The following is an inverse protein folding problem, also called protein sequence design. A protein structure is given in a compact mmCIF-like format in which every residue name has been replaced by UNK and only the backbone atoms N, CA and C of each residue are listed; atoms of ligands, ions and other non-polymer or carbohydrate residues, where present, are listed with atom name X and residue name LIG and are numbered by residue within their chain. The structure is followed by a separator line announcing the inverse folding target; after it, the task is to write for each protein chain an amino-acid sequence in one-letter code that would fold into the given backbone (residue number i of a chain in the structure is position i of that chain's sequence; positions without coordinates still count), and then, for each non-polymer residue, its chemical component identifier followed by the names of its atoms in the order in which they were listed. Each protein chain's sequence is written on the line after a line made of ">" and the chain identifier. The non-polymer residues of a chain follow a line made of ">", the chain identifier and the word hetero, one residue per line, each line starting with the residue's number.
data_IF_062476539670
#
_entry.id   IF_062476539670
#
_cell.length_a   1.000
_cell.length_b   1.000
_cell.length_c   1.000
_cell.angle_alpha   90.00
_cell.angle_beta   90.00
_cell.angle_gamma   90.00
#
_symmetry.space_group_name_H-M   'P 1'
#
loop_
_entity.id
_entity.type
_entity.pdbx_description
1 polymer ?
#
# COMPACT_ATOMS: atom_id res chain seq x y z
N UNK A 1 -29.06 -34.03 -94.18
CA UNK A 1 -27.80 -33.35 -94.59
C UNK A 1 -27.46 -32.74 -92.85
N UNK A 2 -26.85 -33.07 -91.85
CA UNK A 2 -26.20 -32.58 -90.96
C UNK A 2 -25.77 -34.06 -89.89
N UNK A 3 -24.18 -33.86 -90.33
CA UNK A 3 -23.21 -35.10 -89.55
C UNK A 3 -22.94 -34.18 -88.50
N UNK A 4 -23.42 -35.02 -87.06
CA UNK A 4 -22.83 -35.02 -85.94
C UNK A 4 -21.63 -35.86 -85.88
N UNK A 5 -20.10 -34.45 -85.32
CA UNK A 5 -18.83 -35.39 -85.50
C UNK A 5 -18.74 -35.67 -83.84
N UNK A 6 -18.50 -36.75 -83.77
CA UNK A 6 -18.16 -37.46 -82.43
C UNK A 6 -16.54 -36.86 -82.05
N UNK A 7 -16.44 -36.33 -80.86
CA UNK A 7 -15.21 -35.89 -80.15
C UNK A 7 -15.09 -36.90 -78.95
N UNK A 8 -14.64 -38.09 -78.97
CA UNK A 8 -14.21 -38.09 -77.69
C UNK A 8 -12.79 -38.15 -77.63
N UNK A 9 -13.24 -36.81 -75.68
CA UNK A 9 -11.86 -36.89 -74.93
C UNK A 9 -11.62 -38.12 -73.81
N UNK A 10 -10.38 -38.04 -74.27
CA UNK A 10 -10.02 -39.10 -73.55
C UNK A 10 -9.15 -38.43 -71.98
N UNK A 11 -9.46 -38.70 -70.97
CA UNK A 11 -9.26 -38.50 -69.90
C UNK A 11 -8.60 -38.95 -69.47
N UNK A 12 -7.19 -39.18 -68.94
CA UNK A 12 -6.03 -40.16 -68.32
C UNK A 12 -6.19 -39.50 -66.72
N UNK A 13 -6.11 -40.43 -66.19
CA UNK A 13 -6.55 -39.91 -64.56
C UNK A 13 -4.53 -39.79 -64.40
N UNK A 14 -4.56 -38.41 -63.89
CA UNK A 14 -2.92 -38.07 -63.10
C UNK A 14 -3.00 -38.56 -62.26
N UNK A 15 -2.37 -39.77 -61.40
CA UNK A 15 -2.15 -40.27 -59.93
C UNK A 15 -1.37 -39.15 -59.64
N UNK A 16 -1.79 -38.02 -58.97
CA UNK A 16 -1.12 -37.51 -57.50
C UNK A 16 -0.46 -38.57 -56.74
N UNK A 17 0.92 -39.38 -56.73
CA UNK A 17 1.57 -39.76 -55.46
C UNK A 17 2.09 -39.08 -54.73
N UNK A 18 1.04 -38.56 -53.45
CA UNK A 18 1.48 -37.51 -52.29
C UNK A 18 2.64 -38.08 -51.65
N UNK A 19 3.75 -38.10 -51.76
CA UNK A 19 5.42 -38.20 -50.68
C UNK A 19 4.86 -37.81 -49.63
N UNK A 20 4.03 -38.40 -48.39
CA UNK A 20 4.20 -38.25 -47.23
C UNK A 20 5.80 -37.48 -46.79
N UNK A 21 6.19 -36.38 -46.38
CA UNK A 21 7.64 -36.23 -45.69
C UNK A 21 7.17 -36.31 -44.44
N UNK A 22 7.58 -37.70 -43.89
CA UNK A 22 7.95 -37.73 -42.30
C UNK A 22 8.95 -36.78 -41.65
N UNK A 23 7.94 -35.88 -41.70
CA UNK A 23 8.15 -34.71 -40.42
C UNK A 23 8.98 -34.92 -39.16
N UNK A 24 10.18 -35.25 -38.83
CA UNK A 24 10.73 -35.29 -37.92
C UNK A 24 9.93 -35.17 -36.41
N UNK A 25 9.87 -35.50 -35.66
CA UNK A 25 9.66 -35.46 -34.16
C UNK A 25 10.58 -35.01 -33.15
N UNK A 26 10.37 -33.11 -33.80
CA UNK A 26 10.96 -32.81 -32.55
C UNK A 26 10.54 -32.67 -30.90
N UNK A 27 11.24 -33.61 -30.33
CA UNK A 27 10.81 -33.88 -29.02
C UNK A 27 11.17 -32.34 -28.31
N UNK A 28 9.60 -31.52 -27.78
CA UNK A 28 9.51 -30.32 -27.49
C UNK A 28 9.96 -30.71 -25.85
N UNK A 29 11.33 -30.34 -25.22
CA UNK A 29 11.75 -29.91 -23.86
C UNK A 29 10.65 -28.73 -23.53
N UNK A 30 9.33 -29.54 -22.74
CA UNK A 30 8.49 -28.94 -22.42
C UNK A 30 8.90 -28.83 -20.74
N UNK A 31 9.75 -27.79 -20.15
CA UNK A 31 10.18 -27.73 -18.84
C UNK A 31 11.07 -26.29 -18.78
N UNK A 32 9.91 -25.30 -18.46
CA UNK A 32 10.62 -24.32 -17.58
C UNK A 32 9.54 -22.93 -17.44
N UNK A 33 8.62 -23.02 -18.16
CA UNK A 33 7.44 -21.31 -18.33
C UNK A 33 6.15 -21.63 -17.93
N UNK A 34 5.82 -23.33 -17.34
CA UNK A 34 4.06 -23.69 -17.17
C UNK A 34 4.21 -22.93 -16.01
N UNK A 35 2.94 -22.23 -15.98
CA UNK A 35 2.49 -21.50 -14.87
C UNK A 35 1.43 -22.17 -13.99
N UNK A 36 0.98 -22.58 -12.44
CA UNK A 36 0.16 -23.92 -12.14
C UNK A 36 -0.55 -22.59 -11.56
N UNK A 37 -2.02 -23.30 -11.33
CA UNK A 37 -3.19 -22.90 -10.63
C UNK A 37 -3.05 -23.42 -9.31
N UNK A 38 -4.09 -23.10 -8.11
CA UNK A 38 -3.92 -23.56 -6.41
C UNK A 38 -5.09 -25.07 -6.80
N UNK A 39 -5.06 -25.21 -7.82
CA UNK A 39 -5.66 -26.48 -8.01
C UNK A 39 -5.08 -27.64 -8.64
N UNK A 40 -4.15 -27.42 -9.20
CA UNK A 40 -3.40 -28.15 -9.71
C UNK A 40 -1.83 -28.94 -9.32
N UNK A 41 -1.48 -28.12 -8.13
CA UNK A 41 -0.41 -28.25 -7.41
C UNK A 41 -0.55 -29.17 -6.78
N UNK A 42 0.14 -30.36 -5.52
CA UNK A 42 0.30 -31.07 -4.74
C UNK A 42 -0.11 -29.88 -3.11
N UNK A 43 1.46 -29.10 -2.78
CA UNK A 43 1.19 -28.43 -1.80
C UNK A 43 1.19 -26.78 -2.36
N UNK A 44 0.29 -26.30 -1.58
CA UNK A 44 0.23 -24.97 -1.99
C UNK A 44 2.23 -24.15 -1.43
N UNK A 45 2.08 -22.93 -1.62
CA UNK A 45 3.21 -21.94 -1.48
C UNK A 45 2.79 -21.19 -0.30
N UNK A 46 3.67 -21.39 0.55
CA UNK A 46 3.49 -20.47 1.99
C UNK A 46 4.47 -19.68 1.99
N UNK A 47 3.34 -18.28 2.46
CA UNK A 47 3.92 -17.19 2.69
C UNK A 47 4.41 -17.04 3.97
N UNK A 48 5.60 -15.98 3.89
CA UNK A 48 6.15 -16.29 5.44
C UNK A 48 5.23 -15.34 6.77
N UNK A 49 5.18 -16.18 7.80
CA UNK A 49 4.40 -16.17 8.83
C UNK A 49 2.64 -17.27 8.71
N UNK A 50 2.52 -18.35 7.67
CA UNK A 50 1.67 -19.16 7.23
C UNK A 50 2.08 -20.24 7.74
N UNK A 51 3.33 -20.72 8.19
CA UNK A 51 3.78 -21.89 7.74
C UNK A 51 2.84 -22.80 9.59
N UNK A 52 2.13 -23.07 10.07
CA UNK A 52 1.56 -23.30 11.34
C UNK A 52 0.47 -24.02 10.37
N UNK A 53 -0.14 -23.20 9.42
CA UNK A 53 -1.38 -24.16 8.58
C UNK A 53 -1.28 -25.01 7.65
N UNK A 54 -1.51 -25.98 7.49
CA UNK A 54 -1.73 -27.04 6.91
C UNK A 54 -2.50 -27.95 5.75
N UNK A 55 -3.64 -26.90 5.76
CA UNK A 55 -4.90 -27.21 5.01
C UNK A 55 -4.21 -26.35 3.47
N UNK A 56 -4.75 -26.72 2.52
CA UNK A 56 -4.17 -25.86 1.07
C UNK A 56 -4.99 -24.67 1.25
N UNK A 57 -6.42 -24.71 1.28
CA UNK A 57 -7.25 -23.89 1.49
C UNK A 57 -6.81 -22.39 3.04
N UNK A 58 -6.41 -23.08 3.54
CA UNK A 58 -6.07 -22.44 5.01
C UNK A 58 -4.59 -21.09 4.41
N UNK A 59 -3.79 -22.26 3.68
CA UNK A 59 -2.96 -21.39 3.17
C UNK A 59 -2.92 -20.40 2.17
N UNK A 60 -3.68 -20.20 1.30
CA UNK A 60 -4.66 -19.47 -0.01
C UNK A 60 -5.31 -18.34 1.25
N UNK A 61 -6.07 -18.42 2.21
CA UNK A 61 -6.44 -17.57 3.09
C UNK A 61 -5.53 -16.79 3.90
N UNK A 62 -4.41 -17.35 4.30
CA UNK A 62 -3.73 -16.77 4.92
C UNK A 62 -2.15 -16.04 4.19
N UNK A 63 -2.19 -16.66 2.86
CA UNK A 63 -1.32 -16.01 1.69
C UNK A 63 -2.15 -14.67 1.62
N UNK A 64 -3.48 -14.87 0.84
CA UNK A 64 -3.87 -13.44 0.72
C UNK A 64 -3.92 -12.42 2.14
N UNK A 65 -4.44 -12.74 2.88
CA UNK A 65 -4.77 -11.95 4.06
C UNK A 65 -3.15 -11.17 4.37
N UNK A 66 -2.07 -11.81 4.34
CA UNK A 66 -0.81 -11.50 5.12
C UNK A 66 -0.34 -10.37 3.32
N UNK A 67 -0.64 -10.30 2.17
CA UNK A 67 -0.39 -9.52 1.31
C UNK A 67 -1.27 -8.28 1.46
N UNK A 68 -2.49 -8.19 1.77
CA UNK A 68 -3.84 -7.66 1.84
C UNK A 68 -3.28 -6.73 3.44
N UNK A 69 -2.90 -7.28 4.18
CA UNK A 69 -2.10 -6.76 5.79
C UNK A 69 -1.18 -5.46 5.48
N UNK A 70 -0.26 -6.45 4.23
CA UNK A 70 0.89 -5.08 4.19
C UNK A 70 0.68 -4.09 2.75
N UNK A 71 -0.90 -4.40 2.18
CA UNK A 71 -0.97 -3.09 0.96
C UNK A 71 -1.62 -2.33 1.67
N UNK A 72 -2.62 -2.70 2.54
CA UNK A 72 -3.08 -1.44 3.69
C UNK A 72 -1.67 -0.30 4.29
N UNK A 73 -0.38 -0.86 4.45
CA UNK A 73 0.06 0.04 4.95
C UNK A 73 1.02 0.54 3.49
N UNK A 74 1.07 0.35 2.42
CA UNK A 74 1.28 0.77 1.25
C UNK A 74 0.52 1.85 0.03
N UNK A 75 -0.34 1.54 0.77
CA UNK A 75 -1.95 2.21 -0.23
C UNK A 75 -2.24 3.22 0.97
N UNK A 76 -1.59 3.73 2.38
CA UNK A 76 -2.33 4.67 3.40
C UNK A 76 -2.52 5.86 2.63
N UNK A 77 -2.02 6.84 1.27
CA UNK A 77 -2.04 7.53 0.98
C UNK A 77 -3.55 7.63 -0.17
N UNK A 78 -3.64 6.84 -0.67
CA UNK A 78 -4.16 6.47 -1.69
C UNK A 78 -6.32 6.96 -1.73
N UNK A 79 -6.36 7.65 -0.64
CA UNK A 79 -7.09 8.26 -0.14
C UNK A 79 -7.32 9.72 -0.87
N UNK A 80 -6.57 10.45 -0.67
CA UNK A 80 -6.05 11.54 -1.78
C UNK A 80 -6.69 11.19 -3.14
N UNK A 81 -6.21 10.12 -4.11
CA UNK A 81 -6.73 9.86 -5.28
C UNK A 81 -8.10 9.62 -5.52
N UNK A 82 -8.46 9.14 -4.52
CA UNK A 82 -10.01 8.89 -4.32
C UNK A 82 -10.87 10.03 -3.83
N UNK A 83 -10.34 11.01 -3.10
CA UNK A 83 -11.31 12.13 -3.22
C UNK A 83 -11.48 12.62 -3.96
N UNK A 84 -9.87 13.07 -5.06
CA UNK A 84 -9.74 13.81 -6.07
C UNK A 84 -10.53 13.18 -7.28
N UNK A 85 -11.04 12.19 -7.21
CA UNK A 85 -12.11 11.40 -8.28
C UNK A 85 -13.33 11.13 -7.93
N UNK A 86 -13.60 11.40 -6.33
CA UNK A 86 -15.13 11.64 -6.14
C UNK A 86 -15.89 9.98 -5.79
N UNK A 87 -14.87 9.07 -5.44
CA UNK A 87 -14.97 7.72 -5.03
C UNK A 87 -14.84 7.21 -3.99
N UNK A 88 -16.25 6.67 -3.03
CA UNK A 88 -16.00 6.16 -1.97
C UNK A 88 -15.51 4.81 -1.53
N UNK A 89 -15.70 3.81 -3.25
CA UNK A 89 -14.96 2.63 -3.33
C UNK A 89 -14.41 2.27 -4.21
N UNK A 90 -13.54 2.01 -4.69
CA UNK A 90 -12.52 1.04 -5.33
C UNK A 90 -12.35 -0.62 -5.56
N UNK A 91 -12.46 -1.03 -6.60
CA UNK A 91 -11.84 -1.95 -6.82
C UNK A 91 -10.65 -2.47 -8.10
N UNK A 92 -9.64 -3.33 -7.65
CA UNK A 92 -9.05 -3.41 -8.34
C UNK A 92 -8.91 -4.79 -8.42
N UNK A 93 -8.08 -5.60 -9.60
CA UNK A 93 -7.48 -7.16 -9.86
C UNK A 93 -6.26 -7.17 -10.25
N UNK A 94 -5.47 -7.97 -9.15
CA UNK A 94 -4.32 -8.31 -9.70
C UNK A 94 -3.71 -9.76 -10.13
N UNK A 95 -3.02 -10.06 -10.68
CA UNK A 95 -2.04 -11.04 -10.94
C UNK A 95 -1.11 -11.12 -10.80
N UNK A 96 -0.41 -11.59 -10.02
CA UNK A 96 1.05 -12.30 -9.92
C UNK A 96 1.04 -13.61 -9.86
N UNK A 97 2.91 -13.82 -10.34
CA UNK A 97 3.20 -15.33 -10.10
C UNK A 97 4.15 -15.63 -9.01
N UNK A 98 3.66 -16.47 -8.10
CA UNK A 98 4.81 -17.02 -7.03
C UNK A 98 5.73 -17.80 -8.34
N UNK A 99 7.12 -17.70 -8.30
CA UNK A 99 7.84 -18.30 -9.28
C UNK A 99 8.45 -19.67 -8.13
N UNK A 100 9.14 -20.83 -8.71
CA UNK A 100 9.89 -22.03 -7.89
C UNK A 100 11.07 -21.73 -6.91
N UNK A 101 11.32 -20.49 -7.09
CA UNK A 101 12.64 -19.75 -5.74
C UNK A 101 11.63 -19.19 -5.05
N UNK A 102 10.65 -19.03 -4.86
CA UNK A 102 9.58 -18.17 -3.95
C UNK A 102 9.39 -16.57 -4.30
N UNK A 103 9.98 -15.88 -5.36
CA UNK A 103 9.92 -15.06 -6.01
C UNK A 103 8.43 -13.90 -6.03
N UNK A 104 7.73 -13.09 -6.10
CA UNK A 104 7.09 -12.29 -6.70
C UNK A 104 7.09 -11.78 -8.36
N UNK A 105 6.75 -12.33 -9.08
CA UNK A 105 7.18 -12.28 -10.61
C UNK A 105 5.46 -12.03 -11.07
N UNK A 106 6.29 -11.01 -12.30
CA UNK A 106 4.85 -10.95 -13.57
C UNK A 106 3.75 -10.25 -13.07
N UNK A 107 4.02 -9.26 -12.41
CA UNK A 107 2.77 -8.52 -11.50
C UNK A 107 2.10 -7.81 -12.50
N UNK A 108 0.69 -7.84 -12.60
CA UNK A 108 -0.26 -7.34 -13.13
C UNK A 108 -1.35 -6.80 -12.86
N UNK A 109 -2.06 -5.83 -13.44
CA UNK A 109 -3.50 -5.23 -13.41
C UNK A 109 -3.98 -6.70 -14.29
N UNK A 110 -5.19 -6.72 -14.23
CA UNK A 110 -6.31 -7.38 -15.09
C UNK A 110 -7.25 -6.35 -15.53
N UNK A 111 -7.85 -6.37 -16.54
CA UNK A 111 -8.88 -5.88 -16.87
C UNK A 111 -10.07 -5.57 -16.19
N UNK A 112 -10.89 -4.91 -16.14
CA UNK A 112 -11.78 -4.30 -14.70
C UNK A 112 -11.38 -3.56 -13.50
N UNK A 113 -11.94 -2.67 -12.92
CA UNK A 113 -11.87 -2.05 -11.68
C UNK A 113 -11.53 -0.81 -12.07
N UNK A 114 -10.57 -0.15 -11.35
CA UNK A 114 -10.44 1.31 -10.86
C UNK A 114 -8.73 1.43 -11.84
N UNK A 115 -8.74 1.52 -12.75
CA UNK A 115 -6.57 2.09 -13.36
C UNK A 115 -5.67 2.51 -12.09
N UNK A 116 -6.31 3.55 -11.49
CA UNK A 116 -5.75 4.21 -10.65
C UNK A 116 -5.05 3.05 -9.47
N UNK A 117 -6.02 2.20 -8.35
CA UNK A 117 -6.07 1.72 -7.83
C UNK A 117 -5.19 0.40 -8.12
N UNK A 118 -5.73 0.27 -9.76
CA UNK A 118 -4.63 -0.77 -10.14
C UNK A 118 -3.06 -0.62 -10.00
N UNK A 119 -3.15 0.29 -10.88
CA UNK A 119 -1.42 0.98 -10.80
C UNK A 119 -0.91 0.98 -9.62
N UNK A 120 -1.39 1.49 -8.99
CA UNK A 120 -0.86 1.85 -7.13
C UNK A 120 -0.89 0.28 -6.43
N UNK A 121 -1.86 -0.36 -6.50
CA UNK A 121 -1.39 -1.73 -6.06
C UNK A 121 -0.49 -2.36 -7.09
N UNK A 122 -0.12 -2.64 -8.02
CA UNK A 122 1.09 -3.28 -8.68
C UNK A 122 2.34 -2.50 -7.95
N UNK A 123 2.50 -1.45 -8.21
CA UNK A 123 3.33 -0.87 -7.41
C UNK A 123 3.77 -1.54 -5.85
N UNK A 124 2.47 -1.37 -5.36
CA UNK A 124 2.73 -1.76 -3.93
C UNK A 124 3.36 -3.41 -4.22
N UNK A 125 2.73 -4.25 -4.95
CA UNK A 125 3.17 -5.53 -4.65
C UNK A 125 4.44 -5.77 -5.05
N UNK A 126 5.02 -5.28 -6.21
CA UNK A 126 6.32 -4.79 -6.37
C UNK A 126 7.23 -4.39 -5.39
N UNK A 127 6.95 -3.18 -4.37
CA UNK A 127 7.68 -2.85 -3.11
C UNK A 127 7.54 -4.33 -1.81
N UNK A 128 6.64 -4.90 -1.86
CA UNK A 128 6.56 -5.52 -1.23
C UNK A 128 7.37 -7.22 -1.55
N UNK A 129 7.30 -7.32 -2.56
CA UNK A 129 8.21 -7.88 -3.15
C UNK A 129 9.88 -8.19 -2.91
N UNK A 130 10.36 -6.75 -2.62
CA UNK A 130 11.59 -6.83 -2.75
C UNK A 130 11.94 -6.50 -0.90
N UNK A 131 10.74 -6.31 0.01
CA UNK A 131 11.28 -6.34 1.42
C UNK A 131 10.65 -7.63 2.20
N UNK A 132 10.21 -8.86 1.09
CA UNK A 132 9.50 -9.82 2.09
C UNK A 132 10.40 -11.06 1.80
N UNK A 133 11.26 -11.86 2.96
CA UNK A 133 11.64 -12.96 3.10
C UNK A 133 10.80 -14.16 1.72
N UNK A 134 11.79 -15.02 0.83
CA UNK A 134 11.32 -16.00 0.27
C UNK A 134 9.77 -16.70 0.62
N UNK A 135 9.40 -16.73 -0.54
CA UNK A 135 8.34 -17.48 0.01
C UNK A 135 8.65 -18.84 -0.45
N UNK A 136 8.12 -20.02 0.42
CA UNK A 136 8.21 -21.67 0.36
C UNK A 136 7.16 -21.54 -1.21
N UNK A 137 7.98 -22.16 -2.34
CA UNK A 137 7.19 -22.54 -3.35
C UNK A 137 6.26 -23.48 -3.24
N UNK A 138 5.43 -23.53 -4.40
CA UNK A 138 3.97 -24.75 -4.75
C UNK A 138 4.85 -26.27 -5.23
N UNK A 139 4.43 -27.09 -4.42
CA UNK A 139 5.01 -28.42 -5.20
C UNK A 139 4.22 -29.04 -6.25
N UNK A 140 4.41 -30.08 -7.13
CA UNK A 140 3.31 -30.94 -7.23
C UNK A 140 3.81 -32.34 -6.91
N UNK A 141 2.96 -33.55 -7.28
CA UNK A 141 3.25 -34.37 -6.64
C UNK A 141 4.52 -35.45 -6.57
N UNK A 142 5.49 -35.36 -7.33
CA UNK A 142 6.64 -35.42 -7.61
C UNK A 142 7.52 -34.90 -6.78
N UNK A 143 6.66 -33.51 -6.18
CA UNK A 143 7.81 -32.82 -4.90
C UNK A 143 8.44 -31.65 -5.50
N UNK A 144 8.33 -31.40 -7.00
CA UNK A 144 9.04 -30.16 -7.91
C UNK A 144 8.12 -29.20 -7.56
N UNK A 145 9.25 -28.08 -7.40
CA UNK A 145 8.97 -26.68 -7.08
C UNK A 145 8.40 -25.95 -8.53
N UNK A 146 7.04 -25.42 -8.73
CA UNK A 146 6.88 -24.63 -9.79
C UNK A 146 5.97 -23.62 -9.50
N UNK A 147 5.66 -22.66 -10.78
CA UNK A 147 5.23 -21.14 -10.64
C UNK A 147 3.65 -21.35 -10.65
N UNK A 148 2.96 -20.60 -9.32
CA UNK A 148 1.75 -20.93 -8.62
C UNK A 148 1.28 -19.02 -9.23
N UNK A 149 0.01 -19.51 -10.16
CA UNK A 149 -0.44 -18.02 -10.22
C UNK A 149 -1.59 -17.43 -9.24
N UNK A 150 -1.48 -16.37 -8.78
CA UNK A 150 -2.20 -15.79 -7.83
C UNK A 150 -2.91 -14.75 -8.55
N UNK A 151 -4.35 -14.62 -7.80
CA UNK A 151 -4.80 -13.79 -8.13
C UNK A 151 -5.60 -12.96 -7.19
N UNK A 152 -5.48 -11.08 -6.92
CA UNK A 152 -5.70 -11.23 -5.75
C UNK A 152 -7.35 -10.37 -6.10
N UNK A 153 -8.49 -9.93 -5.22
CA UNK A 153 -9.02 -8.73 -5.47
C UNK A 153 -8.74 -7.50 -4.79
N UNK A 154 -8.24 -6.64 -4.95
CA UNK A 154 -7.80 -5.45 -4.29
C UNK A 154 -9.18 -4.37 -3.94
N UNK A 155 -10.14 -4.30 -3.01
CA UNK A 155 -11.09 -3.22 -2.72
C UNK A 155 -10.30 -2.42 -1.63
N UNK A 156 -10.86 -0.74 -1.93
CA UNK A 156 -10.31 -0.07 -1.01
C UNK A 156 -11.71 0.54 -0.91
N UNK A 157 -11.79 1.22 -0.03
CA UNK A 157 -13.20 2.05 0.65
C UNK A 157 -12.39 3.09 1.24
N UNK A 158 -12.97 3.74 0.96
CA UNK A 158 -12.95 5.32 1.88
C UNK A 158 -14.26 4.45 2.88
N UNK A 159 -13.98 4.25 4.48
CA UNK A 159 -15.34 4.62 5.49
C UNK A 159 -15.03 5.70 5.56
N UNK A 160 -15.83 6.96 4.71
CA UNK A 160 -16.73 7.54 5.38
C UNK A 160 -17.47 7.10 6.77
N UNK A 161 -17.15 7.51 7.44
CA UNK A 161 -18.53 7.44 8.80
C UNK A 161 -19.45 7.80 7.83
N UNK A 162 -20.84 7.01 7.67
CA UNK A 162 -21.69 7.76 7.41
C UNK A 162 -22.34 7.21 8.99
N UNK A 163 -21.89 7.24 10.32
CA UNK A 163 -22.66 7.50 10.98
C UNK A 163 -23.53 8.89 11.43
N UNK A 164 -24.46 8.34 11.49
CA UNK A 164 -25.82 9.40 12.08
C UNK A 164 -25.86 9.80 13.83
N UNK A 165 -24.25 9.86 13.74
CA UNK A 165 -23.58 10.89 15.05
C UNK A 165 -22.43 11.51 15.02
N UNK A 166 -23.04 12.82 15.16
CA UNK A 166 -21.73 13.71 14.66
C UNK A 166 -20.27 12.91 14.76
N UNK A 167 -19.37 13.33 13.98
CA UNK A 167 -18.07 12.89 14.57
C UNK A 167 -17.63 13.25 16.18
N UNK A 168 -17.36 12.17 16.88
CA UNK A 168 -16.96 12.82 18.63
C UNK A 168 -16.38 14.32 18.05
N UNK A 169 -16.90 15.20 18.78
CA UNK A 169 -15.99 16.50 18.44
C UNK A 169 -15.26 16.50 19.42
N UNK A 170 -14.27 16.81 19.36
CA UNK A 170 -13.20 17.14 20.39
C UNK A 170 -14.16 17.53 21.70
N UNK A 171 -14.14 16.90 23.19
CA UNK A 171 -14.40 17.75 24.09
C UNK A 171 -14.22 19.55 24.07
N UNK A 172 -13.81 20.07 23.44
CA UNK A 172 -13.02 21.62 23.61
C UNK A 172 -13.45 22.32 22.45
N UNK A 173 -13.58 23.31 22.32
CA UNK A 173 -13.52 24.10 20.92
C UNK A 173 -11.64 24.75 20.36
N UNK A 174 -12.24 24.41 19.46
CA UNK A 174 -10.61 24.62 18.78
C UNK A 174 -10.74 25.37 17.15
N UNK A 175 -9.58 26.02 16.78
CA UNK A 175 -9.67 26.32 15.16
C UNK A 175 -8.42 26.44 14.51
N UNK A 176 -7.44 26.10 15.48
CA UNK A 176 -6.24 25.33 14.64
C UNK A 176 -5.62 24.63 16.16
N UNK A 177 -4.97 23.21 15.41
CA UNK A 177 -3.84 22.50 16.50
C UNK A 177 -3.00 21.92 15.47
N UNK A 178 -2.01 22.09 16.67
CA UNK A 178 -0.22 21.67 16.27
C UNK A 178 -0.34 20.18 16.19
N UNK A 179 0.11 20.14 15.03
CA UNK A 179 0.48 18.79 14.54
C UNK A 179 2.09 18.69 14.97
N UNK A 180 2.62 19.64 14.42
CA UNK A 180 4.48 19.53 14.55
C UNK A 180 5.06 20.66 15.10
N UNK A 181 6.21 21.13 15.29
CA UNK A 181 6.97 21.58 15.90
C UNK A 181 8.21 21.59 15.27
N UNK A 182 8.69 22.55 14.70
CA UNK A 182 10.12 22.19 13.76
C UNK A 182 11.35 23.00 14.29
N UNK A 183 12.48 22.66 14.33
CA UNK A 183 13.31 23.51 15.19
C UNK A 183 14.68 23.66 14.15
N UNK A 184 14.91 25.18 13.61
CA UNK A 184 15.93 25.16 12.85
C UNK A 184 16.94 26.29 13.60
N UNK A 185 17.79 26.02 14.20
CA UNK A 185 18.96 26.92 14.81
C UNK A 185 18.36 27.31 16.25
N UNK A 186 17.56 28.87 16.03
CA UNK A 186 16.75 29.43 17.06
C UNK A 186 15.38 29.68 16.64
N UNK A 187 15.19 29.34 15.28
CA UNK A 187 13.93 29.06 14.37
C UNK A 187 12.93 28.29 14.92
N UNK A 188 11.95 28.47 15.41
CA UNK A 188 10.93 27.34 15.83
C UNK A 188 9.65 27.45 14.76
N UNK A 189 9.16 26.66 14.06
CA UNK A 189 8.21 26.24 13.67
C UNK A 189 7.05 25.82 13.90
N UNK A 190 5.52 25.94 14.00
CA UNK A 190 4.75 25.42 14.36
C UNK A 190 3.79 24.95 12.34
N UNK A 191 3.94 23.88 12.53
CA UNK A 191 2.66 23.10 11.63
C UNK A 191 1.44 22.65 12.20
N UNK A 192 0.14 23.66 11.86
CA UNK A 192 -0.94 23.58 12.17
C UNK A 192 -2.10 23.43 11.66
N UNK A 193 -3.18 22.20 11.93
CA UNK A 193 -4.13 21.95 11.44
C UNK A 193 -5.36 22.67 11.59
N UNK A 194 -6.23 23.39 10.48
CA UNK A 194 -7.37 23.92 11.24
C UNK A 194 -8.61 23.00 11.10
N UNK A 195 -9.88 23.77 11.14
CA UNK A 195 -10.95 22.61 10.77
C UNK A 195 -11.36 22.06 9.94
N UNK A 196 -11.31 22.95 8.81
CA UNK A 196 -10.86 22.86 7.12
C UNK A 196 -9.89 21.81 6.78
N UNK A 197 -9.22 21.10 7.53
CA UNK A 197 -8.18 20.87 7.64
C UNK A 197 -7.23 21.18 6.50
N UNK A 198 -7.07 22.35 6.32
CA UNK A 198 -6.44 23.38 5.67
C UNK A 198 -4.74 23.32 6.68
N UNK A 199 -3.33 23.28 6.13
CA UNK A 199 -2.53 22.93 6.87
C UNK A 199 -1.78 24.72 6.89
N UNK A 200 -1.58 24.83 7.47
CA UNK A 200 -0.47 26.71 7.97
C UNK A 200 0.81 26.52 8.84
N UNK A 201 1.24 26.97 8.02
CA UNK A 201 2.96 27.08 9.00
C UNK A 201 3.35 28.45 9.43
N UNK A 202 3.91 28.62 10.73
CA UNK A 202 3.81 29.28 11.29
C UNK A 202 5.28 29.50 11.85
N UNK A 203 6.52 30.53 12.04
CA UNK A 203 7.27 30.97 12.77
C UNK A 203 6.84 31.39 13.75
N UNK A 204 7.03 30.76 15.33
CA UNK A 204 6.67 30.61 16.94
C UNK A 204 7.90 31.70 17.53
N UNK A 205 6.90 32.93 17.87
CA UNK A 205 7.92 34.06 18.30
C UNK A 205 6.98 34.16 19.74
N UNK A 206 7.74 34.81 20.63
CA UNK A 206 6.81 35.37 21.59
C UNK A 206 5.49 36.29 21.40
N UNK A 207 5.47 37.10 20.87
CA UNK A 207 4.35 37.46 20.22
C UNK A 207 4.39 38.28 19.51
N UNK A 208 3.42 38.51 18.13
CA UNK A 208 3.08 37.40 18.05
C UNK A 208 4.04 36.16 16.48
N UNK A 209 3.82 35.10 16.36
CA UNK A 209 3.49 33.92 15.59
C UNK A 209 3.39 34.81 14.37
N UNK A 210 4.52 34.57 13.01
CA UNK A 210 4.41 34.89 11.69
C UNK A 210 4.00 33.65 10.84
N UNK A 211 3.11 34.57 10.28
CA UNK A 211 2.96 33.45 9.25
C UNK A 211 3.34 33.13 8.17
N UNK A 212 4.06 32.13 7.68
CA UNK A 212 4.73 31.84 6.60
C UNK A 212 3.72 31.05 5.12
N UNK A 213 3.12 30.82 5.54
CA UNK A 213 2.03 29.95 4.54
C UNK A 213 0.95 29.10 4.52
N UNK A 214 0.18 28.71 3.67
CA UNK A 214 -1.05 27.71 3.59
C UNK A 214 -0.17 26.64 2.15
N UNK A 215 -0.65 25.23 3.04
CA UNK A 215 0.15 24.07 2.29
C UNK A 215 -1.57 22.85 2.25
N UNK A 216 -1.05 22.63 1.01
CA UNK A 216 -2.80 21.62 0.23
C UNK A 216 -2.22 20.38 1.40
N UNK A 217 -1.18 19.58 1.53
CA UNK A 217 -0.94 18.48 2.64
C UNK A 217 0.38 18.79 3.16
N UNK A 218 0.39 18.07 4.03
CA UNK A 218 1.66 17.38 4.88
C UNK A 218 3.00 17.29 3.95
N UNK A 219 2.41 16.32 3.18
CA UNK A 219 3.92 16.11 1.85
C UNK A 219 4.34 17.64 1.32
N UNK A 220 3.32 18.40 1.43
CA UNK A 220 4.48 19.79 0.51
C UNK A 220 5.07 20.26 1.33
N UNK A 221 4.85 20.37 2.45
CA UNK A 221 5.45 21.21 3.40
C UNK A 221 6.94 19.95 3.62
N UNK A 222 6.81 18.68 3.90
CA UNK A 222 8.04 18.02 4.42
C UNK A 222 8.63 17.73 3.09
N UNK A 223 8.22 18.09 1.43
CA UNK A 223 9.72 18.17 0.48
C UNK A 223 9.82 20.27 0.38
N UNK A 224 9.39 20.88 1.41
CA UNK A 224 9.53 22.13 1.04
C UNK A 224 11.00 23.14 2.20
N UNK A 225 12.15 23.16 1.50
CA UNK A 225 12.53 23.57 2.90
C UNK A 225 12.49 25.14 3.15
N UNK A 226 12.74 25.18 4.71
CA UNK A 226 13.80 24.41 5.03
C UNK A 226 13.15 23.00 5.66
N UNK A 227 11.89 22.70 6.21
CA UNK A 227 11.11 21.69 6.65
C UNK A 227 11.73 20.43 6.42
N UNK A 228 11.90 20.01 5.05
CA UNK A 228 12.62 19.18 4.33
C UNK A 228 13.85 18.50 5.14
N UNK A 229 14.69 19.01 5.20
CA UNK A 229 15.68 19.39 5.88
C UNK A 229 15.84 18.46 7.56
N UNK A 230 14.33 19.57 8.04
CA UNK A 230 13.91 19.21 9.27
C UNK A 230 13.84 17.64 9.75
N UNK A 231 12.50 17.65 8.67
CA UNK A 231 12.18 16.16 8.84
C UNK A 231 12.78 15.12 8.61
N UNK A 232 14.07 15.28 7.80
CA UNK A 232 15.12 14.00 7.11
C UNK A 232 15.90 13.67 8.16
N UNK A 233 16.56 14.59 9.15
CA UNK A 233 17.48 14.49 9.90
C UNK A 233 16.65 13.89 11.34
N UNK A 234 15.48 14.06 11.66
CA UNK A 234 15.13 13.59 13.24
C UNK A 234 14.36 12.46 13.38
N UNK A 235 14.58 11.21 13.76
CA UNK A 235 13.56 10.13 13.86
C UNK A 235 12.39 10.18 14.82
N UNK A 236 12.41 11.59 15.59
CA UNK A 236 11.48 11.90 16.34
C UNK A 236 11.21 13.44 16.49
N UNK A 237 9.67 13.63 16.21
CA UNK A 237 9.21 14.89 15.77
C UNK A 237 8.57 15.20 16.80
N UNK A 238 9.43 16.29 17.51
CA UNK A 238 8.00 17.28 18.54
C UNK A 238 6.87 17.66 17.75
N UNK A 239 5.31 17.23 18.44
CA UNK A 239 4.33 17.92 18.20
C UNK A 239 4.19 19.58 19.10
N UNK A 240 4.19 19.05 19.98
CA UNK A 240 4.56 19.89 21.36
C UNK A 240 4.50 20.27 22.54
N UNK A 241 5.25 21.11 23.24
CA UNK A 241 5.56 21.39 24.53
C UNK A 241 5.09 22.30 25.40
N UNK A 242 4.46 22.14 26.74
CA UNK A 242 4.39 23.20 27.71
C UNK A 242 4.69 22.78 29.21
N UNK A 243 4.16 23.75 30.16
CA UNK A 243 4.16 23.37 31.43
C UNK A 243 2.75 23.32 31.97
N UNK A 244 2.55 22.70 32.73
CA UNK A 244 1.02 22.36 33.85
C UNK A 244 1.84 22.22 34.80
N UNK A 245 0.96 22.88 35.81
CA UNK A 245 1.12 22.09 37.63
C UNK A 245 3.05 22.21 37.55
N UNK A 246 3.63 23.49 37.20
CA UNK A 246 5.19 23.41 37.22
C UNK A 246 5.72 22.12 36.70
N UNK A 247 5.27 21.56 35.55
CA UNK A 247 5.86 20.31 35.20
C UNK A 247 5.79 20.76 33.61
N UNK A 248 6.83 20.41 32.75
CA UNK A 248 7.15 20.38 31.66
C UNK A 248 6.83 19.04 30.83
N UNK A 249 5.78 18.83 30.46
CA UNK A 249 5.40 17.84 29.58
C UNK A 249 5.71 18.01 27.71
N UNK A 250 5.99 17.18 27.31
CA UNK A 250 6.61 17.20 25.52
C UNK A 250 6.01 15.87 24.97
N UNK A 251 5.49 16.34 23.99
CA UNK A 251 4.73 15.48 22.93
C UNK A 251 5.29 14.98 21.67
N UNK A 252 5.88 13.74 21.70
CA UNK A 252 6.66 13.51 20.20
C UNK A 252 5.87 12.23 19.62
N UNK A 253 6.11 12.69 18.33
CA UNK A 253 5.93 11.73 17.30
C UNK A 253 7.72 10.69 16.89
N UNK A 254 7.16 9.47 16.41
CA UNK A 254 8.08 8.56 16.27
C UNK A 254 8.32 8.24 14.63
N UNK A 255 9.28 8.50 13.48
CA UNK A 255 9.21 7.28 13.02
C UNK A 255 9.17 6.34 12.78
N UNK A 256 9.51 5.86 13.28
CA UNK A 256 9.21 3.87 13.81
C UNK A 256 7.98 3.66 14.26
N UNK A 257 7.12 4.61 14.82
CA UNK A 257 5.68 4.57 14.94
C UNK A 257 4.64 5.56 15.16
N UNK A 258 4.30 5.65 13.93
CA UNK A 258 4.16 7.48 13.21
C UNK A 258 2.62 7.53 13.60
N UNK A 259 1.79 6.28 14.39
CA UNK A 259 0.49 6.38 14.52
C UNK A 259 0.19 6.67 16.04
N UNK A 260 1.27 7.09 16.77
CA UNK A 260 1.12 7.00 18.29
C UNK A 260 1.48 8.48 18.50
N UNK A 261 1.21 8.91 19.87
CA UNK A 261 2.01 10.18 20.11
C UNK A 261 2.73 9.56 21.99
N UNK A 262 4.51 9.98 21.63
CA UNK A 262 4.46 9.66 23.12
C UNK A 262 4.89 10.83 23.54
N UNK A 263 4.03 10.78 25.19
CA UNK A 263 3.96 11.97 25.87
C UNK A 263 4.80 11.27 27.11
N UNK A 264 5.88 12.40 27.52
CA UNK A 264 7.12 12.71 28.56
C UNK A 264 6.72 13.80 29.52
N UNK A 265 6.99 13.76 30.73
CA UNK A 265 6.92 14.59 31.23
C UNK A 265 8.57 14.85 31.86
N UNK A 266 9.05 16.09 32.11
CA UNK A 266 10.04 16.01 32.91
C UNK A 266 9.77 16.29 34.64
N UNK A 267 10.82 15.31 34.92
CA UNK A 267 11.17 15.02 36.13
C UNK A 267 12.42 15.47 36.92
N UNK A 268 13.12 15.93 37.80
CA UNK A 268 14.10 15.93 38.22
C UNK A 268 15.39 16.15 37.12
N UNK A 269 15.33 16.72 35.85
CA UNK A 269 16.01 17.03 34.25
C UNK A 269 15.96 15.68 33.48
N UNK A 270 15.31 14.55 34.00
CA UNK A 270 15.19 13.24 33.01
C UNK A 270 13.31 13.48 32.47
N UNK A 271 13.42 13.03 31.20
CA UNK A 271 12.15 12.68 30.62
C UNK A 271 11.72 11.11 30.79
N UNK A 272 10.95 11.28 31.69
CA UNK A 272 9.97 9.64 31.89
C UNK A 272 8.87 9.71 31.12
N UNK A 273 8.78 9.00 30.00
CA UNK A 273 7.86 8.75 29.31
C UNK A 273 6.60 8.07 30.02
N UNK A 274 5.22 9.10 30.49
CA UNK A 274 3.62 8.88 30.72
C UNK A 274 2.93 7.65 30.60
N UNK A 275 2.80 8.22 29.11
CA UNK A 275 2.05 7.68 28.18
C UNK A 275 2.07 7.37 26.80
N UNK A 276 1.77 6.33 25.96
CA UNK A 276 1.68 6.29 25.03
C UNK A 276 0.27 6.34 24.65
N UNK A 277 -0.65 6.95 23.67
CA UNK A 277 -1.77 7.17 22.88
C UNK A 277 -1.47 6.74 21.29
N UNK A 278 -2.87 6.49 20.58
CA UNK A 278 -2.97 7.00 19.18
C UNK A 278 -2.92 8.01 19.05
N UNK A 279 -2.91 8.75 17.82
CA UNK A 279 -3.02 9.98 17.71
C UNK A 279 -4.53 10.77 17.26
N UNK A 280 -4.89 9.69 16.76
CA UNK A 280 -6.72 10.01 17.36
C UNK A 280 -6.76 10.25 18.49
N UNK A 281 -6.63 9.32 19.49
CA UNK A 281 -7.24 9.60 21.11
C UNK A 281 -6.52 10.92 21.25
N UNK A 282 -4.88 11.00 21.40
CA UNK A 282 -4.66 12.41 21.66
C UNK A 282 -5.05 13.59 21.52
N UNK A 283 -5.92 13.62 20.11
CA UNK A 283 -6.47 14.81 19.49
C UNK A 283 -7.78 15.01 19.93
N UNK A 284 -8.39 13.80 20.25
CA UNK A 284 -9.70 13.85 21.20
C UNK A 284 -9.94 14.12 22.49
N UNK A 285 -8.84 13.98 23.27
CA UNK A 285 -8.63 14.16 24.83
C UNK A 285 -8.64 15.39 25.18
N UNK A 286 -9.61 15.90 25.54
CA UNK A 286 -9.58 17.07 26.61
C UNK A 286 -8.21 17.15 27.62
N UNK A 287 -7.53 16.44 28.17
CA UNK A 287 -6.73 16.14 28.76
C UNK A 287 -5.02 16.79 28.01
N UNK A 288 -4.76 16.93 27.39
CA UNK A 288 -3.93 17.49 26.49
C UNK A 288 -4.27 18.84 25.61
N UNK A 289 -5.92 19.28 25.69
CA UNK A 289 -5.91 19.91 24.54
C UNK A 289 -5.21 21.58 24.77
N UNK A 290 -4.87 21.62 25.57
CA UNK A 290 -4.03 22.78 25.94
C UNK A 290 -2.70 23.00 25.62
N UNK A 291 -2.10 22.00 25.17
CA UNK A 291 -0.97 21.99 24.85
C UNK A 291 -0.53 22.03 23.39
N UNK A 292 -1.81 21.83 22.85
CA UNK A 292 -1.75 21.51 21.37
C UNK A 292 -2.90 22.77 20.23
N UNK A 293 -3.37 23.21 21.27
CA UNK A 293 -4.70 24.56 20.57
C UNK A 293 -3.86 25.65 20.52
N UNK A 294 -4.38 26.36 19.47
CA UNK A 294 -4.00 27.65 19.12
C UNK A 294 -5.04 28.32 18.66
#
# INVERSE_FOLDING_TARGET
>A
MRKILFALFLVLPFSFAFAQVEKPEISQSKSDSANFTAREVKEMAVFPGCESETEKTALVRCFQQRISELLIGKLWDFSEEMERLNKEEAIARIQFVVDKNGKLIQIKALEGGMPELAAASSKAIEEIAAEIQPIRPATLEDGSPVNLVFQLPVKYRIELNETTDEPDEPEYEWDEVVLATLTDGEIRYEIRASKLHNFSVYEVRPNPSIFLGNFATMDEIAITEPYRSIFQNNKKILITEGMKDEILYTFYNKEEDPSNVYIYQLKEGEEVLLEKMSYYDFYMSSKYSEFFLR
#
